data_IF_638894032025
#
_entry.id   IF_638894032025
#
_cell.length_a   1.000
_cell.length_b   1.000
_cell.length_c   1.000
_cell.angle_alpha   90.00
_cell.angle_beta   90.00
_cell.angle_gamma   90.00
#
_symmetry.space_group_name_H-M   'P 1'
#
loop_
_entity.id
_entity.type
_entity.pdbx_description
1 polymer ?
#
# COMPACT_ATOMS: atom_id res chain seq x y z
N UNK A 1 -15.43 -32.94 -36.78
CA UNK A 1 -14.64 -34.04 -36.95
C UNK A 1 -13.17 -33.78 -37.01
N UNK A 2 -12.53 -33.46 -35.94
CA UNK A 2 -11.08 -32.99 -35.71
C UNK A 2 -10.31 -34.19 -34.88
N UNK A 3 -9.64 -34.95 -35.69
CA UNK A 3 -8.74 -35.75 -34.71
C UNK A 3 -7.79 -35.37 -34.14
N UNK A 4 -7.60 -35.55 -32.75
CA UNK A 4 -6.75 -35.44 -31.98
C UNK A 4 -5.34 -36.86 -32.37
N UNK A 5 -4.58 -36.19 -32.91
CA UNK A 5 -3.23 -36.93 -33.14
C UNK A 5 -2.38 -36.72 -31.53
N UNK A 6 -2.53 -37.64 -30.58
CA UNK A 6 -2.23 -38.12 -29.32
C UNK A 6 -0.57 -38.66 -29.78
N UNK A 7 0.69 -38.04 -29.89
CA UNK A 7 1.84 -38.49 -30.05
C UNK A 7 2.64 -39.48 -28.83
N UNK A 8 2.41 -40.57 -28.87
CA UNK A 8 3.45 -41.58 -28.34
C UNK A 8 4.40 -41.19 -27.63
N UNK A 9 5.12 -41.12 -26.00
CA UNK A 9 6.07 -40.37 -25.73
C UNK A 9 6.96 -41.79 -25.58
N UNK A 10 7.11 -43.22 -26.23
CA UNK A 10 7.71 -43.91 -26.56
C UNK A 10 9.28 -43.91 -27.26
N UNK A 11 9.57 -42.46 -27.81
CA UNK A 11 11.01 -42.88 -28.23
C UNK A 11 11.61 -41.21 -27.97
N UNK A 12 12.39 -41.01 -27.19
CA UNK A 12 13.46 -40.61 -26.52
C UNK A 12 14.68 -41.19 -26.47
N UNK A 13 15.30 -40.74 -27.70
CA UNK A 13 17.02 -41.30 -28.07
C UNK A 13 17.58 -41.31 -26.79
N UNK A 14 18.21 -42.27 -26.00
CA UNK A 14 18.85 -42.47 -24.93
C UNK A 14 20.23 -41.37 -25.16
N UNK A 15 20.38 -40.70 -26.39
CA UNK A 15 21.08 -39.56 -26.38
C UNK A 15 20.69 -38.22 -25.20
N UNK A 16 19.41 -37.74 -25.75
CA UNK A 16 19.02 -36.80 -25.60
C UNK A 16 18.53 -36.88 -24.04
N UNK A 17 18.09 -38.34 -23.59
CA UNK A 17 18.36 -38.31 -22.31
C UNK A 17 19.82 -37.98 -21.20
N UNK A 18 20.85 -38.19 -21.60
CA UNK A 18 21.74 -38.48 -21.04
C UNK A 18 22.64 -36.55 -21.36
N UNK A 19 22.14 -35.88 -22.13
CA UNK A 19 21.95 -34.49 -22.60
C UNK A 19 20.84 -33.74 -21.67
N UNK A 20 19.58 -34.20 -21.51
CA UNK A 20 18.87 -33.82 -20.28
C UNK A 20 19.49 -33.91 -19.08
N UNK A 21 19.92 -35.23 -18.21
CA UNK A 21 20.69 -35.18 -17.30
C UNK A 21 22.15 -34.15 -17.21
N UNK A 22 22.88 -33.85 -17.91
CA UNK A 22 23.72 -33.38 -18.12
C UNK A 22 23.29 -31.50 -17.52
N UNK A 23 22.32 -31.24 -18.73
CA UNK A 23 22.18 -30.43 -18.61
C UNK A 23 21.71 -29.66 -17.42
N UNK A 24 20.31 -30.41 -16.74
CA UNK A 24 19.87 -30.72 -15.23
C UNK A 24 21.15 -30.37 -14.12
N UNK A 25 22.14 -31.23 -14.32
CA UNK A 25 22.75 -31.32 -13.16
C UNK A 25 23.42 -29.66 -13.03
N UNK A 26 24.06 -29.41 -14.07
CA UNK A 26 24.59 -28.23 -14.54
C UNK A 26 23.94 -27.06 -14.03
N UNK A 27 22.00 -27.20 -13.96
CA UNK A 27 21.69 -26.52 -13.58
C UNK A 27 21.78 -26.00 -12.46
N UNK A 28 21.36 -27.37 -11.79
CA UNK A 28 21.55 -27.39 -10.15
C UNK A 28 22.30 -27.22 -9.54
N UNK A 29 23.74 -27.30 -10.11
CA UNK A 29 25.02 -26.94 -9.75
C UNK A 29 25.40 -25.47 -9.99
N UNK A 30 25.05 -25.09 -10.90
CA UNK A 30 25.05 -23.59 -10.96
C UNK A 30 24.21 -22.88 -10.10
N UNK A 31 23.27 -23.21 -9.85
CA UNK A 31 22.13 -22.78 -8.85
C UNK A 31 22.97 -22.57 -6.99
N UNK A 32 23.14 -23.75 -7.08
CA UNK A 32 23.84 -24.21 -5.86
C UNK A 32 25.25 -23.38 -5.46
N UNK A 33 25.94 -23.08 -6.37
CA UNK A 33 27.12 -22.14 -6.17
C UNK A 33 26.49 -20.17 -6.32
N UNK A 34 25.60 -19.96 -7.13
CA UNK A 34 25.53 -18.84 -7.53
C UNK A 34 23.87 -18.22 -6.69
N UNK A 35 23.45 -19.20 -5.93
CA UNK A 35 22.40 -18.81 -5.10
C UNK A 35 23.14 -18.69 -3.80
N UNK A 36 23.05 -17.13 -3.21
CA UNK A 36 23.35 -16.39 -2.26
C UNK A 36 22.90 -17.45 -1.22
N UNK A 37 24.07 -17.92 -0.69
CA UNK A 37 23.02 -18.83 1.09
C UNK A 37 22.57 -17.95 1.79
N UNK A 38 21.28 -18.10 1.80
CA UNK A 38 20.27 -17.67 3.04
C UNK A 38 20.67 -17.96 4.41
N UNK A 39 21.50 -17.25 4.70
CA UNK A 39 21.85 -17.43 6.45
C UNK A 39 20.91 -17.34 6.87
N UNK A 40 19.97 -17.74 7.62
CA UNK A 40 18.75 -16.91 8.15
C UNK A 40 18.94 -15.91 9.08
N UNK A 41 20.78 -15.88 9.67
CA UNK A 41 20.98 -14.73 10.43
C UNK A 41 21.28 -13.29 10.22
N UNK A 42 20.81 -12.62 8.92
CA UNK A 42 20.05 -11.34 8.89
C UNK A 42 19.99 -10.57 10.12
N UNK A 43 20.45 -10.38 11.04
CA UNK A 43 20.48 -9.70 12.18
C UNK A 43 20.08 -7.98 11.32
N UNK A 44 18.87 -7.55 10.82
CA UNK A 44 18.89 -6.43 10.46
C UNK A 44 19.72 -5.82 12.02
N UNK A 45 20.11 -4.96 12.10
CA UNK A 45 20.33 -3.91 13.61
C UNK A 45 18.57 -3.55 13.31
N UNK A 46 18.23 -3.83 14.60
CA UNK A 46 16.85 -3.48 15.27
C UNK A 46 17.16 -1.76 15.90
N UNK A 47 17.27 -1.02 14.65
CA UNK A 47 17.79 0.08 14.84
C UNK A 47 16.25 0.44 16.33
N UNK A 48 16.41 0.58 17.25
CA UNK A 48 15.62 1.08 18.51
C UNK A 48 16.52 2.73 18.76
N UNK A 49 15.60 3.18 17.22
CA UNK A 49 15.54 4.22 17.29
C UNK A 49 14.39 4.83 18.53
N UNK A 50 14.86 4.69 19.47
CA UNK A 50 14.59 5.33 21.04
C UNK A 50 15.35 6.93 21.04
N UNK A 51 14.78 7.88 19.86
CA UNK A 51 15.56 8.88 19.69
C UNK A 51 15.39 9.66 20.99
N UNK A 52 16.36 9.87 21.28
CA UNK A 52 16.53 10.94 23.32
C UNK A 52 16.63 12.51 22.65
N UNK A 53 16.05 12.43 21.65
CA UNK A 53 16.00 13.77 21.07
C UNK A 53 14.43 14.29 21.95
N UNK A 54 15.23 15.07 23.07
CA UNK A 54 13.55 16.07 23.82
C UNK A 54 12.94 16.68 22.63
N UNK A 55 11.42 16.10 22.76
CA UNK A 55 10.70 16.71 21.52
C UNK A 55 10.89 18.82 21.56
N UNK A 56 11.41 19.39 20.38
CA UNK A 56 11.01 20.73 20.07
C UNK A 56 9.86 21.02 20.62
N UNK A 57 9.57 22.65 21.07
CA UNK A 57 8.08 23.16 21.25
C UNK A 57 6.84 22.63 20.08
N UNK A 58 7.44 22.72 18.96
CA UNK A 58 6.72 21.91 17.55
C UNK A 58 6.63 20.94 17.71
N UNK A 59 7.40 19.58 18.40
CA UNK A 59 6.78 18.55 18.11
C UNK A 59 6.06 18.31 19.44
N UNK A 60 6.33 18.90 20.23
CA UNK A 60 4.71 19.17 21.34
C UNK A 60 3.27 19.89 20.78
N UNK A 61 3.57 20.61 20.18
CA UNK A 61 2.08 21.06 19.90
C UNK A 61 1.17 20.16 18.65
N UNK A 62 2.28 19.47 18.09
CA UNK A 62 1.62 18.47 16.94
C UNK A 62 0.98 17.01 17.94
N UNK A 63 1.98 16.93 18.87
CA UNK A 63 1.72 15.36 19.59
C UNK A 63 0.63 15.85 20.80
N UNK A 64 0.47 16.76 21.29
CA UNK A 64 -0.79 17.22 21.67
C UNK A 64 -1.95 17.34 20.84
N UNK A 65 -1.92 17.50 19.32
CA UNK A 65 -3.07 17.91 18.25
C UNK A 65 -3.15 16.33 18.26
N UNK A 66 -2.48 15.54 18.05
CA UNK A 66 -2.44 13.73 17.54
C UNK A 66 -3.23 13.15 18.69
N UNK A 67 -3.14 13.58 20.15
CA UNK A 67 -3.39 12.93 21.45
C UNK A 67 -4.91 13.38 21.29
N UNK A 68 -5.45 14.70 20.89
CA UNK A 68 -7.03 15.48 20.59
C UNK A 68 -7.28 15.02 19.53
N UNK A 69 -6.51 14.42 18.50
CA UNK A 69 -7.44 13.64 17.52
C UNK A 69 -7.50 12.10 17.89
N UNK A 70 -7.41 11.41 18.38
CA UNK A 70 -7.27 10.18 18.92
C UNK A 70 -8.41 10.55 19.98
N UNK A 71 -8.15 11.03 20.89
CA UNK A 71 -10.22 10.68 21.79
C UNK A 71 -10.83 11.28 20.53
N UNK A 72 -11.14 11.75 20.03
CA UNK A 72 -12.38 12.64 19.38
C UNK A 72 -12.65 11.22 18.16
N UNK A 73 -11.68 10.67 17.76
CA UNK A 73 -11.46 9.21 17.12
C UNK A 73 -12.05 7.78 17.64
N UNK A 74 -11.47 8.01 18.97
CA UNK A 74 -11.94 6.70 19.84
C UNK A 74 -13.22 6.90 20.36
N UNK A 75 -13.73 8.46 20.72
CA UNK A 75 -15.16 8.61 21.53
C UNK A 75 -16.32 8.24 20.30
N UNK A 76 -15.78 9.00 19.11
CA UNK A 76 -16.69 9.46 18.32
C UNK A 76 -17.15 8.29 17.53
N UNK A 77 -16.38 6.77 17.47
CA UNK A 77 -16.62 5.29 17.09
C UNK A 77 -16.64 4.34 18.32
N UNK A 78 -16.72 4.92 19.64
CA UNK A 78 -17.07 4.00 20.74
C UNK A 78 -18.12 3.00 20.32
N UNK A 79 -19.17 3.41 20.05
CA UNK A 79 -20.50 2.60 20.01
C UNK A 79 -20.77 1.43 18.82
N UNK A 80 -19.88 2.08 17.53
CA UNK A 80 -19.29 0.97 16.73
C UNK A 80 -18.65 0.32 16.35
N UNK A 81 -17.96 0.06 17.60
CA UNK A 81 -16.78 -0.81 17.79
C UNK A 81 -17.42 -1.85 17.79
N UNK A 82 -18.42 -2.83 18.15
CA UNK A 82 -18.56 -4.15 18.28
C UNK A 82 -19.80 -4.30 17.26
N UNK A 83 -19.87 -3.57 16.66
CA UNK A 83 -21.17 -3.62 15.29
C UNK A 83 -20.61 -3.18 14.25
N UNK A 84 -20.27 -4.24 13.47
CA UNK A 84 -19.78 -4.39 11.86
C UNK A 84 -20.86 -3.14 10.88
N UNK A 85 -21.59 -3.09 10.93
CA UNK A 85 -22.47 -2.41 10.02
C UNK A 85 -22.54 -1.33 10.79
N UNK A 86 -22.29 -0.53 11.88
CA UNK A 86 -22.50 0.26 12.59
C UNK A 86 -21.15 1.00 12.04
N UNK A 87 -19.47 0.88 12.30
CA UNK A 87 -18.83 1.20 12.34
C UNK A 87 -18.46 1.10 10.40
N UNK A 88 -18.97 0.19 9.69
CA UNK A 88 -19.21 0.53 8.41
C UNK A 88 -19.53 2.32 8.08
N UNK A 89 -20.95 2.70 8.47
CA UNK A 89 -21.67 3.16 8.19
C UNK A 89 -21.11 4.76 8.84
N UNK A 90 -20.26 4.56 10.35
CA UNK A 90 -20.59 5.53 10.75
C UNK A 90 -19.21 6.07 10.74
N UNK A 91 -18.33 5.54 10.21
CA UNK A 91 -16.45 5.67 10.16
C UNK A 91 -16.54 7.10 9.37
N UNK A 92 -16.96 7.46 8.26
CA UNK A 92 -16.81 8.63 7.59
C UNK A 92 -17.27 9.91 7.95
N UNK A 93 -18.40 9.73 8.88
CA UNK A 93 -18.87 10.86 9.74
C UNK A 93 -18.31 11.08 10.88
N UNK A 94 -17.30 10.72 11.38
CA UNK A 94 -15.92 10.87 12.62
C UNK A 94 -15.10 11.19 12.16
N UNK A 95 -15.04 10.43 11.05
CA UNK A 95 -13.60 10.84 10.20
C UNK A 95 -13.47 12.73 9.96
N UNK A 96 -14.21 13.14 8.99
CA UNK A 96 -14.97 14.33 9.04
C UNK A 96 -15.13 15.50 10.24
N UNK A 97 -16.22 14.82 11.27
CA UNK A 97 -15.82 15.80 12.09
C UNK A 97 -14.62 15.89 13.15
N UNK A 98 -13.64 14.91 13.35
CA UNK A 98 -12.89 15.23 14.25
C UNK A 98 -11.79 15.56 13.27
N UNK A 99 -11.66 15.63 11.95
CA UNK A 99 -10.73 16.10 11.12
C UNK A 99 -11.19 17.65 11.38
N UNK A 100 -12.12 18.26 11.63
CA UNK A 100 -13.07 19.32 11.14
C UNK A 100 -13.01 20.28 12.83
N UNK A 101 -13.00 19.58 13.69
CA UNK A 101 -12.99 20.24 15.03
C UNK A 101 -11.84 19.88 16.21
N UNK A 102 -10.59 19.08 15.55
CA UNK A 102 -9.36 18.99 16.22
C UNK A 102 -8.51 20.24 15.61
N UNK A 103 -7.26 20.16 16.40
CA UNK A 103 -6.08 20.66 15.90
C UNK A 103 -6.04 20.40 14.48
N UNK A 104 -5.84 19.56 14.27
CA UNK A 104 -5.88 18.48 12.74
C UNK A 104 -6.67 19.25 11.31
N UNK A 105 -7.30 20.20 11.78
CA UNK A 105 -7.64 21.16 10.99
C UNK A 105 -7.40 22.20 10.40
N UNK A 106 -5.75 22.72 10.81
CA UNK A 106 -4.93 23.25 10.45
C UNK A 106 -3.98 22.79 9.62
N UNK A 107 -4.13 21.22 9.41
CA UNK A 107 -3.23 20.14 7.78
C UNK A 107 -4.00 20.69 7.23
N UNK A 108 -3.53 21.55 6.16
CA UNK A 108 -3.53 21.79 4.42
C UNK A 108 -3.35 20.65 3.53
N UNK A 109 -4.99 20.24 3.28
CA UNK A 109 -4.89 19.31 2.11
C UNK A 109 -5.26 19.93 0.81
N UNK A 110 -4.21 18.99 -0.07
CA UNK A 110 -4.31 19.20 -1.21
C UNK A 110 -4.77 18.21 -2.07
N UNK A 111 -6.00 18.34 -2.62
CA UNK A 111 -7.02 17.48 -3.90
C UNK A 111 -6.29 17.33 -4.86
N UNK A 112 -5.85 16.09 -5.16
CA UNK A 112 -5.12 15.66 -6.70
C UNK A 112 -6.14 15.14 -7.36
N UNK A 113 -6.69 15.30 -8.12
CA UNK A 113 -7.81 14.61 -9.52
C UNK A 113 -7.41 13.71 -10.31
N UNK A 114 -8.22 12.25 -10.09
CA UNK A 114 -8.10 11.38 -11.00
C UNK A 114 -9.65 11.55 -12.08
N UNK A 115 -10.02 10.65 -12.71
CA UNK A 115 -11.27 10.46 -13.10
C UNK A 115 -12.71 11.04 -12.48
N UNK A 116 -12.37 9.54 -11.69
CA UNK A 116 -13.90 9.70 -11.18
C UNK A 116 -13.74 9.97 -9.33
N UNK A 117 -12.28 10.15 -8.83
CA UNK A 117 -12.14 10.28 -7.72
C UNK A 117 -10.62 11.53 -7.17
N UNK A 118 -11.15 12.11 -5.86
CA UNK A 118 -10.08 12.95 -5.74
C UNK A 118 -8.88 12.09 -4.52
N UNK A 119 -8.21 12.25 -4.78
CA UNK A 119 -7.09 11.79 -4.11
C UNK A 119 -6.35 12.73 -3.49
N UNK A 120 -5.64 12.82 -1.51
CA UNK A 120 -5.37 14.14 -1.34
C UNK A 120 -3.76 13.85 -1.00
N UNK A 121 -3.28 15.21 -0.67
CA UNK A 121 -1.65 14.80 -0.63
C UNK A 121 -1.24 16.26 -0.04
N UNK A 122 -0.42 16.21 1.14
CA UNK A 122 -0.07 17.36 1.99
C UNK A 122 1.30 17.62 1.78
N UNK A 123 1.73 18.63 0.92
CA UNK A 123 3.06 18.63 0.27
C UNK A 123 4.06 19.21 1.46
N UNK A 124 5.12 18.84 1.33
CA UNK A 124 6.45 19.14 2.20
C UNK A 124 7.13 20.26 1.77
N UNK A 125 7.60 21.00 2.57
CA UNK A 125 8.46 22.11 2.56
C UNK A 125 9.86 21.87 2.04
N UNK A 126 9.99 20.60 2.85
CA UNK A 126 11.62 20.00 2.06
C UNK A 126 11.44 20.32 0.43
N UNK A 127 12.81 20.19 -0.08
CA UNK A 127 13.01 19.87 -1.10
C UNK A 127 13.74 18.58 -1.65
N UNK A 128 13.49 17.55 -0.50
CA UNK A 128 13.84 15.98 -0.42
C UNK A 128 13.08 15.26 -1.84
N UNK A 129 13.01 14.75 -2.46
CA UNK A 129 12.66 13.79 -3.46
C UNK A 129 11.42 12.56 -2.54
N UNK A 130 10.47 12.57 -3.01
CA UNK A 130 9.49 11.75 -2.56
C UNK A 130 9.49 10.15 -3.04
N UNK A 131 8.80 9.42 -2.37
CA UNK A 131 8.92 8.30 -3.19
C UNK A 131 7.18 7.88 -2.96
N UNK A 132 6.53 7.82 -4.31
CA UNK A 132 4.75 7.45 -4.62
C UNK A 132 4.71 5.95 -4.81
N UNK A 133 3.83 5.43 -4.45
CA UNK A 133 4.11 4.11 -4.56
C UNK A 133 2.13 3.69 -4.69
N UNK A 134 1.62 3.36 -6.19
CA UNK A 134 0.45 2.79 -6.56
C UNK A 134 0.01 1.68 -6.89
N UNK A 135 -0.91 0.68 -6.28
CA UNK A 135 -1.40 -0.14 -6.62
C UNK A 135 -2.96 -0.30 -7.03
N UNK A 136 -2.81 -0.54 -8.44
CA UNK A 136 -4.30 -0.39 -8.80
C UNK A 136 -4.05 1.16 -9.87
N UNK A 137 -3.94 0.95 -11.13
CA UNK A 137 -3.63 2.15 -12.24
C UNK A 137 -4.75 2.28 -12.62
N UNK A 138 -5.69 1.06 -13.14
CA UNK A 138 -7.21 1.15 -13.46
C UNK A 138 -7.24 2.26 -14.95
N UNK A 139 -6.10 2.57 -15.83
CA UNK A 139 -6.25 3.46 -16.84
C UNK A 139 -6.30 4.43 -16.65
N UNK A 140 -5.65 5.15 -15.70
CA UNK A 140 -6.23 6.40 -15.21
C UNK A 140 -4.82 6.92 -14.46
N UNK A 141 -3.98 7.65 -14.82
CA UNK A 141 -2.69 8.41 -13.63
C UNK A 141 -2.51 9.95 -13.60
N UNK A 142 -4.10 10.17 -13.94
CA UNK A 142 -3.73 11.71 -13.66
C UNK A 142 -3.51 12.40 -12.30
N UNK A 143 -3.66 11.69 -10.98
CA UNK A 143 -3.46 11.87 -9.99
C UNK A 143 -1.70 12.00 -9.93
N UNK A 144 -0.70 10.99 -10.60
CA UNK A 144 0.46 10.33 -10.64
C UNK A 144 0.50 11.72 -11.06
N UNK A 145 0.52 11.91 -12.42
CA UNK A 145 1.08 13.21 -13.21
C UNK A 145 1.15 14.26 -12.39
N UNK A 146 0.02 14.49 -12.05
CA UNK A 146 0.11 16.15 -11.39
C UNK A 146 1.42 16.12 -10.31
N UNK A 147 1.11 14.83 -9.07
CA UNK A 147 2.26 14.31 -7.99
C UNK A 147 3.50 14.39 -9.24
N UNK A 148 3.66 14.10 -9.84
CA UNK A 148 4.97 14.17 -10.49
C UNK A 148 5.47 15.75 -11.09
N UNK A 149 4.26 16.24 -11.80
CA UNK A 149 4.67 17.65 -11.61
C UNK A 149 4.79 18.80 -10.49
N UNK A 150 4.73 18.50 -9.54
CA UNK A 150 4.90 19.25 -8.25
C UNK A 150 5.39 19.18 -7.00
N UNK A 151 5.90 17.71 -7.00
CA UNK A 151 7.17 16.99 -6.07
C UNK A 151 7.95 17.60 -6.31
N UNK A 152 8.97 17.57 -5.40
CA UNK A 152 10.71 17.82 -6.06
C UNK A 152 11.00 16.67 -6.62
N UNK A 153 12.08 17.84 -7.71
CA UNK A 153 12.86 16.69 -8.52
C UNK A 153 13.53 15.87 -8.05
N UNK A 154 13.77 14.60 -8.87
CA UNK A 154 14.07 13.32 -8.64
C UNK A 154 13.40 12.33 -7.89
N UNK A 155 12.08 12.86 -7.37
CA UNK A 155 10.99 12.20 -6.74
C UNK A 155 10.76 10.47 -7.63
N UNK A 156 10.62 9.32 -7.03
CA UNK A 156 10.68 8.32 -8.05
C UNK A 156 9.05 8.02 -7.66
N UNK A 157 8.85 7.05 -8.45
CA UNK A 157 7.45 6.62 -8.86
C UNK A 157 7.36 5.07 -9.28
N UNK A 158 6.34 4.37 -8.71
CA UNK A 158 6.30 2.86 -8.64
C UNK A 158 5.06 2.46 -8.91
N UNK A 159 4.70 1.78 -9.18
CA UNK A 159 2.84 0.97 -9.52
C UNK A 159 2.87 -0.16 -10.17
N UNK A 160 2.36 -0.71 -9.55
CA UNK A 160 1.40 -1.99 -9.55
C UNK A 160 0.20 -2.54 -10.23
N UNK A 161 0.24 -3.21 -11.48
CA UNK A 161 -1.14 -3.41 -11.68
C UNK A 161 -1.09 -4.50 -12.64
N UNK A 162 -1.83 -5.46 -12.77
CA UNK A 162 -1.79 -6.91 -13.25
C UNK A 162 -2.46 -6.73 -15.23
N UNK A 163 -3.31 -5.64 -14.94
CA UNK A 163 -3.53 -5.18 -16.79
C UNK A 163 -1.90 -4.26 -17.16
N UNK A 164 -1.27 -5.04 -18.67
CA UNK A 164 -0.17 -4.49 -19.13
C UNK A 164 -0.68 -4.04 -19.87
N UNK A 165 -2.14 -4.28 -20.70
CA UNK A 165 -2.32 -3.42 -21.97
C UNK A 165 -2.41 -1.83 -21.77
N UNK A 166 -2.06 -1.30 -21.98
CA UNK A 166 -2.86 0.21 -21.86
C UNK A 166 -1.95 0.83 -20.01
N UNK A 167 -2.15 0.18 -19.06
CA UNK A 167 -0.98 0.31 -17.95
C UNK A 167 0.22 0.83 -17.77
N UNK A 168 0.81 0.21 -19.37
CA UNK A 168 1.89 0.31 -19.15
C UNK A 168 2.77 1.88 -19.95
N UNK A 169 1.91 1.82 -20.99
CA UNK A 169 2.07 2.87 -21.73
C UNK A 169 1.31 4.01 -21.00
N UNK A 170 1.00 4.41 -20.10
CA UNK A 170 0.08 5.60 -19.45
C UNK A 170 1.44 5.50 -18.21
N UNK A 171 1.72 4.42 -17.43
CA UNK A 171 2.57 4.47 -16.13
C UNK A 171 3.89 5.02 -16.09
N UNK A 172 5.05 4.16 -17.31
CA UNK A 172 6.23 4.35 -17.88
C UNK A 172 6.74 5.72 -18.08
N UNK A 173 5.75 6.63 -18.41
CA UNK A 173 6.21 8.31 -18.70
C UNK A 173 6.09 8.50 -16.77
N UNK A 174 5.99 7.77 -15.70
CA UNK A 174 5.92 8.57 -14.83
C UNK A 174 6.82 8.08 -13.94
N UNK A 175 7.39 6.81 -13.57
CA UNK A 175 7.78 5.78 -12.98
C UNK A 175 8.25 4.40 -13.60
N UNK A 176 8.41 3.49 -12.72
CA UNK A 176 8.49 1.90 -12.69
C UNK A 176 6.97 1.46 -12.43
N UNK A 177 7.08 0.61 -13.73
CA UNK A 177 5.43 -0.14 -13.66
C UNK A 177 5.79 -1.26 -13.73
N UNK A 178 4.86 -2.17 -12.77
CA UNK A 178 5.25 -3.69 -12.99
C UNK A 178 3.91 -4.72 -13.09
N UNK A 179 3.92 -5.71 -13.75
CA UNK A 179 2.69 -6.06 -14.47
C UNK A 179 1.98 -7.18 -13.68
N UNK A 180 1.91 -7.40 -12.19
CA UNK A 180 1.09 -8.20 -11.29
C UNK A 180 0.37 -7.48 -10.37
N UNK A 181 -0.40 -8.16 -9.57
CA UNK A 181 -1.07 -7.91 -9.06
C UNK A 181 -0.48 -7.65 -7.44
N UNK A 182 -0.89 -7.02 -6.33
CA UNK A 182 0.03 -7.11 -5.28
C UNK A 182 -0.85 -7.55 -4.15
N UNK A 183 -1.02 -8.23 -3.62
CA UNK A 183 -1.46 -8.84 -2.22
C UNK A 183 -1.21 -9.59 -1.02
N UNK A 184 -1.49 -10.10 -0.04
CA UNK A 184 -0.72 -10.35 1.08
C UNK A 184 -0.21 -11.78 0.76
N UNK A 185 -0.09 -12.60 0.07
CA UNK A 185 0.70 -13.63 -0.58
C UNK A 185 1.07 -13.94 -2.24
N UNK A 186 2.43 -14.61 -2.27
CA UNK A 186 2.66 -14.63 -3.99
C UNK A 186 1.38 -15.94 -4.09
N UNK A 187 0.55 -16.06 -5.15
CA UNK A 187 0.26 -16.84 -5.90
C UNK A 187 -0.51 -16.46 -7.27
N UNK A 188 -1.27 -17.48 -8.34
CA UNK A 188 -1.83 -17.56 -9.34
C UNK A 188 -3.01 -17.85 -9.02
N UNK A 189 -3.78 -16.76 -8.77
CA UNK A 189 -4.85 -16.79 -8.43
C UNK A 189 -6.14 -15.90 -9.17
N UNK A 190 -7.02 -15.73 -9.05
CA UNK A 190 -8.31 -15.20 -9.31
C UNK A 190 -7.95 -12.95 -8.50
N UNK A 191 -8.08 -12.62 -9.87
CA UNK A 191 -8.07 -10.56 -8.98
C UNK A 191 -9.06 -10.02 -10.04
N UNK A 192 -9.94 -9.48 -9.27
CA UNK A 192 -10.64 -8.48 -10.12
C UNK A 192 -10.31 -7.12 -10.62
N UNK A 193 -10.13 -7.45 -12.66
CA UNK A 193 -9.44 -6.51 -13.05
C UNK A 193 -10.26 -5.99 -14.19
N UNK A 194 -10.06 -4.49 -14.72
CA UNK A 194 -10.67 -3.79 -15.68
C UNK A 194 -10.34 -3.90 -16.98
N UNK A 195 -10.58 -4.51 -17.80
CA UNK A 195 -10.55 -4.78 -19.07
C UNK A 195 -11.56 -4.35 -20.00
N UNK A 196 -11.06 -4.06 -20.74
CA UNK A 196 -12.35 -3.27 -22.64
C UNK A 196 -13.82 -2.44 -21.22
N UNK A 197 -13.30 -1.62 -20.40
CA UNK A 197 -14.07 -0.62 -19.40
C UNK A 197 -15.17 -1.31 -19.02
N UNK A 198 -14.60 -3.25 -18.45
CA UNK A 198 -15.19 -3.92 -17.55
C UNK A 198 -14.73 -4.40 -16.48
N UNK A 199 -15.02 -4.91 -15.42
CA UNK A 199 -14.55 -5.13 -14.24
C UNK A 199 -14.86 -7.23 -14.26
N UNK A 200 -13.75 -7.97 -14.50
CA UNK A 200 -13.97 -9.28 -14.68
C UNK A 200 -12.89 -9.73 -13.69
N UNK A 201 -12.94 -10.85 -13.15
CA UNK A 201 -12.82 -12.38 -12.58
C UNK A 201 -11.40 -12.45 -13.60
N UNK A 202 -10.31 -12.48 -13.63
CA UNK A 202 -8.94 -13.51 -14.07
C UNK A 202 -7.87 -13.90 -13.52
N UNK A 203 -7.49 -15.07 -13.43
CA UNK A 203 -6.40 -15.56 -13.15
C UNK A 203 -5.18 -14.51 -13.35
N UNK A 204 -4.53 -14.11 -12.29
CA UNK A 204 -2.98 -13.18 -12.20
C UNK A 204 -1.94 -13.74 -11.65
N UNK A 205 -0.70 -13.59 -11.58
CA UNK A 205 0.42 -13.47 -11.10
C UNK A 205 0.03 -12.40 -10.16
N UNK A 206 0.14 -13.27 -8.78
CA UNK A 206 0.24 -12.03 -7.57
C UNK A 206 1.56 -11.79 -6.66
N UNK A 207 1.96 -10.75 -6.23
CA UNK A 207 3.15 -11.13 -5.21
C UNK A 207 2.45 -10.10 -4.39
N UNK A 208 3.69 -10.48 -2.91
CA UNK A 208 2.76 -10.14 -1.48
C UNK A 208 3.74 -8.90 -1.36
N UNK A 209 3.16 -7.94 -1.04
CA UNK A 209 3.52 -6.51 -0.60
C UNK A 209 4.69 -6.78 -0.04
N UNK A 210 4.77 -7.30 0.35
CA UNK A 210 6.46 -6.84 1.54
C UNK A 210 7.40 -7.22 0.21
N UNK A 211 7.48 -8.41 -0.73
CA UNK A 211 8.25 -8.45 -1.59
C UNK A 211 8.54 -7.63 -2.57
N UNK A 212 6.93 -7.32 -2.97
CA UNK A 212 6.86 -5.99 -3.82
C UNK A 212 7.74 -4.84 -3.13
N UNK A 213 7.35 -4.25 -1.96
CA UNK A 213 8.53 -3.08 -1.55
C UNK A 213 9.51 -3.31 -1.19
N UNK A 214 10.29 -3.84 -0.83
CA UNK A 214 11.70 -4.69 -0.47
C UNK A 214 12.64 -4.77 -2.07
N UNK A 215 11.73 -5.74 -2.72
CA UNK A 215 12.87 -6.53 -3.61
C UNK A 215 12.27 -5.02 -5.26
N UNK A 216 11.16 -4.80 -5.08
CA UNK A 216 11.23 -3.96 -6.48
C UNK A 216 10.98 -2.67 -6.51
N UNK A 217 10.67 -1.85 -5.01
CA UNK A 217 10.45 -0.81 -4.83
C UNK A 217 11.76 -0.65 -4.43
N UNK A 218 12.42 -1.42 -3.17
CA UNK A 218 13.75 -1.25 -2.79
C UNK A 218 13.91 0.54 -2.27
N UNK A 219 12.47 0.79 -1.18
CA UNK A 219 12.41 1.99 -0.74
C UNK A 219 11.77 1.44 0.79
N UNK A 220 12.80 1.94 2.00
CA UNK A 220 12.03 1.87 3.22
C UNK A 220 10.76 3.10 3.77
N UNK A 221 11.17 4.21 2.94
CA UNK A 221 9.94 5.08 3.20
C UNK A 221 9.45 5.39 1.84
N UNK A 222 7.49 5.02 2.11
CA UNK A 222 6.56 5.52 0.97
C UNK A 222 6.35 7.06 1.55
N UNK A 223 6.34 8.05 1.03
CA UNK A 223 5.79 9.07 0.96
C UNK A 223 4.30 9.64 0.73
N UNK A 224 4.23 8.63 -0.24
CA UNK A 224 2.76 8.18 -0.70
C UNK A 224 1.97 7.53 -1.15
N UNK A 225 1.25 6.53 -0.71
CA UNK A 225 0.86 5.47 -1.20
C UNK A 225 -0.63 5.41 -1.32
N UNK A 226 -1.20 5.25 -2.64
CA UNK A 226 -2.16 4.93 -3.35
C UNK A 226 -2.54 3.91 -3.83
N UNK A 227 -3.60 2.89 -3.02
CA UNK A 227 -4.03 1.94 -2.85
C UNK A 227 -5.17 1.70 -3.32
N UNK A 228 -6.01 1.21 -4.40
CA UNK A 228 -6.83 0.93 -4.83
C UNK A 228 -6.78 -0.44 -6.34
N UNK A 229 -7.01 -1.60 -4.97
CA UNK A 229 -6.14 -2.26 -5.94
C UNK A 229 -7.38 -3.86 -5.84
N UNK A 230 -8.72 -3.39 -5.25
CA UNK A 230 -9.98 -4.26 -5.92
C UNK A 230 -9.98 -5.42 -4.94
N UNK A 231 -9.98 -5.12 -3.41
CA UNK A 231 -10.27 -6.08 -2.71
C UNK A 231 -8.78 -6.74 -1.52
N UNK A 232 -7.53 -6.49 -2.02
CA UNK A 232 -6.60 -7.12 -0.98
C UNK A 232 -6.42 -5.74 -0.29
N UNK A 233 -7.04 -4.35 0.17
CA UNK A 233 -6.73 -3.72 1.10
C UNK A 233 -7.66 -4.10 2.26
N UNK A 234 -8.32 -4.90 2.69
CA UNK A 234 -8.43 -5.71 3.46
C UNK A 234 -7.32 -6.57 4.27
N UNK A 235 -6.76 -7.15 3.55
CA UNK A 235 -5.59 -7.66 4.43
C UNK A 235 -4.42 -7.11 4.23
N UNK A 236 -3.68 -5.89 3.02
CA UNK A 236 -2.83 -5.16 3.39
C UNK A 236 -2.82 -3.96 4.49
N UNK A 237 -4.26 -3.28 4.72
CA UNK A 237 -4.43 -2.67 5.79
C UNK A 237 -4.03 -2.97 7.52
N UNK A 238 -4.11 -4.31 8.35
CA UNK A 238 -3.67 -4.52 8.74
C UNK A 238 -2.03 -4.35 9.13
N UNK A 239 -1.84 -4.91 8.18
CA UNK A 239 0.54 -5.22 7.80
C UNK A 239 0.72 -3.97 8.24
N UNK A 240 0.03 -2.83 7.81
CA UNK A 240 0.58 -1.40 8.24
C UNK A 240 0.81 -0.77 9.97
N UNK A 241 -0.23 -1.76 10.72
CA UNK A 241 -0.12 -1.42 11.88
C UNK A 241 0.68 -1.75 12.77
N UNK A 242 0.96 -1.18 14.19
CA UNK A 242 2.30 -1.01 14.43
C UNK A 242 2.75 -2.94 14.96
N UNK A 243 4.24 -2.80 14.80
CA UNK A 243 4.47 -4.12 14.70
C UNK A 243 4.39 -5.19 13.71
N UNK A 244 3.14 -5.08 13.22
CA UNK A 244 2.75 -5.96 12.00
C UNK A 244 4.23 -5.99 11.02
N UNK A 245 3.84 -6.50 9.51
CA UNK A 245 4.90 -6.60 9.02
C UNK A 245 5.57 -5.78 8.19
N UNK A 246 4.95 -4.54 8.06
CA UNK A 246 5.38 -3.58 7.35
C UNK A 246 6.63 -3.05 8.68
N UNK A 247 6.28 -2.65 9.72
CA UNK A 247 7.47 -2.70 10.48
C UNK A 247 8.77 -3.25 11.00
N UNK A 248 8.53 -4.96 11.25
CA UNK A 248 9.41 -6.00 10.52
C UNK A 248 10.20 -6.11 9.85
N UNK A 249 9.68 -4.82 8.64
CA UNK A 249 10.80 -5.18 7.25
C UNK A 249 10.85 -3.98 6.75
N UNK A 250 11.09 -2.79 8.29
CA UNK A 250 11.50 -1.25 8.13
C UNK A 250 10.74 -0.70 7.46
N UNK A 251 9.26 -0.84 6.61
CA UNK A 251 8.64 -0.30 5.97
C UNK A 251 7.89 1.17 6.72
N UNK A 252 7.71 2.19 5.73
CA UNK A 252 7.20 3.45 6.58
C UNK A 252 6.41 3.88 5.60
N UNK A 253 4.74 4.10 5.90
CA UNK A 253 4.25 4.70 5.18
C UNK A 253 3.93 5.74 5.82
N UNK A 254 4.21 7.25 4.81
CA UNK A 254 3.65 8.85 5.60
C UNK A 254 2.36 9.07 5.41
N UNK A 255 1.74 9.10 4.29
CA UNK A 255 0.30 8.94 3.35
C UNK A 255 -0.09 8.13 2.97
N UNK A 256 -1.48 7.92 3.00
CA UNK A 256 -2.30 6.82 1.93
C UNK A 256 -3.36 6.97 1.73
N UNK A 257 -3.58 7.38 0.92
CA UNK A 257 -5.33 7.22 -0.05
C UNK A 257 -5.59 5.80 -0.22
N UNK A 258 -6.47 5.37 0.16
CA UNK A 258 -7.03 4.06 0.18
C UNK A 258 -8.34 3.78 0.12
N UNK A 259 -9.10 3.34 -1.14
CA UNK A 259 -9.96 2.88 -1.63
C UNK A 259 -10.65 1.42 -0.94
N UNK A 260 -11.69 1.20 -0.24
CA UNK A 260 -11.47 0.07 0.23
C UNK A 260 -13.02 -0.50 -0.13
N UNK A 261 -12.55 -1.62 -0.82
CA UNK A 261 -13.91 -2.11 -1.91
C UNK A 261 -15.41 -2.57 -1.26
N UNK A 262 -16.30 -2.08 -1.51
CA UNK A 262 -17.83 -3.00 -0.88
C UNK A 262 -17.49 -3.87 -0.49
N UNK A 263 -18.33 -4.07 0.43
CA UNK A 263 -18.14 -5.00 1.54
C UNK A 263 -19.71 -6.03 2.03
N UNK A 264 -19.31 -6.93 1.80
CA UNK A 264 -20.60 -8.34 2.05
C UNK A 264 -20.32 -8.20 4.04
N UNK A 265 -21.39 -9.33 4.39
CA UNK A 265 -21.38 -9.13 6.01
C UNK A 265 -19.74 -9.74 6.73
N UNK A 266 -19.21 -10.37 6.07
CA UNK A 266 -17.65 -11.34 6.46
C UNK A 266 -16.29 -10.06 6.19
N UNK A 267 -16.74 -8.73 4.66
CA UNK A 267 -15.92 -8.20 4.23
C UNK A 267 -15.88 -7.02 5.51
N UNK A 268 -17.11 -6.68 6.53
CA UNK A 268 -17.53 -5.36 7.45
C UNK A 268 -16.87 -6.13 8.63
N UNK A 269 -17.09 -7.40 8.82
CA UNK A 269 -16.20 -7.70 9.91
C UNK A 269 -14.82 -7.81 9.70
N UNK A 270 -14.36 -7.91 8.85
CA UNK A 270 -12.86 -7.84 9.14
C UNK A 270 -12.86 -6.08 8.92
N UNK A 271 -12.81 -5.03 8.16
CA UNK A 271 -13.08 -3.75 8.43
C UNK A 271 -13.20 -3.44 9.78
N UNK A 272 -14.27 -4.24 10.49
CA UNK A 272 -13.91 -3.38 12.05
C UNK A 272 -12.83 -3.68 12.72
N UNK A 273 -12.51 -4.97 12.78
CA UNK A 273 -11.36 -5.56 13.10
C UNK A 273 -10.16 -4.80 12.79
N UNK A 274 -10.11 -4.27 11.62
CA UNK A 274 -8.91 -3.35 11.19
C UNK A 274 -9.52 -2.27 11.89
N UNK A 275 -10.43 -1.11 11.87
CA UNK A 275 -10.61 -0.15 12.13
C UNK A 275 -10.25 0.03 13.82
N UNK A 276 -10.77 -1.31 14.14
CA UNK A 276 -10.58 -1.76 16.11
C UNK A 276 -8.67 -1.70 16.59
N UNK A 277 -8.15 -1.84 15.55
CA UNK A 277 -6.86 -2.18 15.71
C UNK A 277 -6.18 -0.65 15.09
N UNK A 278 -6.41 0.13 14.17
CA UNK A 278 -5.97 1.37 13.87
C UNK A 278 -6.43 2.15 15.38
N UNK A 279 -8.00 2.39 15.49
CA UNK A 279 -7.65 2.95 16.97
C UNK A 279 -7.29 2.47 18.43
N UNK A 280 -6.78 1.37 18.79
CA UNK A 280 -6.17 0.77 19.19
C UNK A 280 -4.43 1.27 19.51
N UNK A 281 -3.76 1.32 17.95
CA UNK A 281 -3.11 1.42 17.44
C UNK A 281 -2.54 3.17 17.73
N UNK A 282 -3.64 3.64 17.17
CA UNK A 282 -3.34 5.30 17.32
C UNK A 282 -2.09 5.89 16.77
N UNK A 283 -1.41 4.95 15.53
CA UNK A 283 -0.41 5.57 14.52
C UNK A 283 -0.67 6.07 13.17
N UNK A 284 -2.51 6.06 12.53
CA UNK A 284 -2.80 6.73 11.68
C UNK A 284 -3.95 7.73 12.04
N UNK A 285 -3.61 8.96 11.83
CA UNK A 285 -5.21 9.58 11.86
C UNK A 285 -5.59 9.66 10.40
N UNK A 286 -6.84 9.35 10.52
CA UNK A 286 -8.10 9.32 8.83
C UNK A 286 -8.55 10.80 9.12
N UNK A 287 -7.60 11.67 7.88
CA UNK A 287 -8.42 13.09 7.89
C UNK A 287 -9.43 13.25 6.80
N UNK A 288 -9.39 12.46 5.55
CA UNK A 288 -10.74 12.51 4.93
C UNK A 288 -11.51 11.04 4.58
N UNK A 289 -12.82 10.93 4.72
CA UNK A 289 -13.38 9.81 4.34
C UNK A 289 -14.85 10.36 3.90
N UNK A 290 -14.73 9.54 2.41
CA UNK A 290 -16.03 9.85 1.34
C UNK A 290 -16.71 8.28 1.20
N UNK A 291 -17.70 8.06 0.83
CA UNK A 291 -18.46 6.89 0.47
C UNK A 291 -19.50 6.90 -0.30
N UNK A 292 -19.33 6.80 -1.29
CA UNK A 292 -20.22 6.35 -2.64
C UNK A 292 -20.83 4.73 -2.31
N UNK A 293 -20.06 3.71 -3.18
CA UNK A 293 -20.20 2.14 -3.30
C UNK A 293 -19.15 1.82 -2.15
N UNK A 294 -17.91 2.28 -2.20
CA UNK A 294 -16.71 2.15 -2.00
C UNK A 294 -16.31 3.13 -0.82
N UNK A 295 -15.60 3.27 0.19
CA UNK A 295 -15.22 3.51 0.99
C UNK A 295 -13.93 4.07 0.86
N UNK A 296 -13.80 5.74 0.53
CA UNK A 296 -12.65 6.02 0.38
C UNK A 296 -11.58 6.89 1.47
N UNK A 297 -10.76 6.83 1.82
CA UNK A 297 -9.91 7.24 2.95
C UNK A 297 -8.62 8.05 2.74
N UNK A 298 -8.04 9.29 3.27
CA UNK A 298 -6.85 9.70 3.05
C UNK A 298 -6.58 9.68 4.65
N UNK A 299 -5.13 9.02 4.89
CA UNK A 299 -4.74 8.99 6.28
C UNK A 299 -2.83 9.21 6.36
N UNK A 300 -2.58 9.79 7.63
CA UNK A 300 -1.42 9.67 8.08
C UNK A 300 -0.93 9.37 8.64
N UNK A 301 0.27 9.08 9.00
CA UNK A 301 1.53 8.22 9.93
C UNK A 301 1.90 9.54 10.82
N UNK A 302 0.93 9.78 12.46
CA UNK A 302 1.35 10.92 13.35
C UNK A 302 2.39 10.26 13.81
N UNK A 303 2.93 9.04 13.71
CA UNK A 303 3.61 8.49 14.86
C UNK A 303 5.50 8.24 14.25
N UNK A 304 5.29 8.38 13.36
CA UNK A 304 6.94 8.24 12.98
C UNK A 304 7.68 9.66 12.65
N UNK A 305 8.68 9.96 13.12
CA UNK A 305 9.06 11.06 13.13
C UNK A 305 9.74 11.64 11.81
N UNK A 306 9.93 10.93 10.75
CA UNK A 306 10.47 11.26 9.76
C UNK A 306 9.37 11.27 8.56
N UNK A 307 8.05 11.20 8.80
CA UNK A 307 6.46 11.50 8.50
C UNK A 307 6.13 13.06 9.16
N UNK A 308 6.49 12.99 10.32
CA UNK A 308 5.71 14.09 11.21
C UNK A 308 6.80 15.21 10.85
N UNK A 309 7.90 15.19 10.83
CA UNK A 309 9.48 16.34 10.33
C UNK A 309 8.56 16.87 9.21
N UNK A 310 8.28 15.91 8.23
CA UNK A 310 8.94 16.06 6.46
C UNK A 310 7.27 16.73 6.24
N UNK A 311 6.12 16.19 6.84
CA UNK A 311 5.00 16.66 6.54
C UNK A 311 3.89 17.45 7.36
N UNK A 312 4.24 17.42 8.27
CA UNK A 312 3.06 17.72 9.40
C UNK A 312 3.18 18.88 10.61
N UNK A 313 4.70 18.47 10.96
CA UNK A 313 5.33 19.73 12.15
C UNK A 313 4.31 20.87 11.85
N UNK A 314 4.84 21.36 10.74
CA UNK A 314 5.02 23.01 10.35
C UNK A 314 3.78 23.42 10.47
N UNK A 315 2.73 22.85 10.52
CA UNK A 315 1.32 23.35 11.09
C UNK A 315 0.97 23.88 12.27
N UNK A 316 1.51 23.21 13.15
CA UNK A 316 1.58 23.47 14.55
C UNK A 316 2.66 24.31 15.49
N UNK A 317 3.41 24.69 14.61
CA UNK A 317 3.96 26.16 14.86
C UNK A 317 3.66 27.08 15.76
#
# INVERSE_FOLDING_TARGET
MIRVITKDPSHMSRSNCKLFIVLFTLFTVFLLLFYPQYTPNGVYPTSSYRSSVLPTTQNRKFLEAAEEWKRCFADGLKKSRKEPKEMWYWIRFVVNKCRNQTSFSQIELTGVKNRDEMKYHVYSTSKEPSVVVTLGIGLDVKAESILQNSLPYGSRFFAADPIFKGNAELYEPIGSYFPFAVGKEIAVTNALVLKNGKYINSVMPHIDIITFLTKFVKESTIDQFLMDNEGPEYDLLPMMARGAEFDQNGIVVCQCNTEVHNADEDRKRKFLDIMNTIIDDGRYAFLVSYATVHHRFFFINMEHPICVEKYFSRFFE
#
